data_IF_085903958959
#
_entry.id   IF_085903958959
#
_cell.length_a   1.000
_cell.length_b   1.000
_cell.length_c   1.000
_cell.angle_alpha   90.00
_cell.angle_beta   90.00
_cell.angle_gamma   90.00
#
_symmetry.space_group_name_H-M   'P 1'
#
loop_
_entity.id
_entity.type
_entity.pdbx_description
1 polymer ?
#
# COMPACT_ATOMS: atom_id res chain seq x y z
N UNK A 1 -29.56 -25.09 -21.12
CA UNK A 1 -29.35 -23.54 -20.75
C UNK A 1 -28.32 -23.31 -19.75
N UNK A 2 -27.48 -23.41 -19.83
CA UNK A 2 -26.14 -22.95 -18.22
C UNK A 2 -26.20 -21.89 -17.73
N UNK A 3 -26.46 -21.46 -17.49
CA UNK A 3 -26.19 -19.88 -16.66
C UNK A 3 -24.98 -19.95 -16.38
N UNK A 4 -23.76 -19.34 -16.93
CA UNK A 4 -22.91 -19.08 -16.53
C UNK A 4 -22.83 -17.48 -15.31
N UNK A 5 -22.11 -18.18 -14.04
CA UNK A 5 -22.15 -17.57 -13.13
C UNK A 5 -21.65 -16.50 -13.28
N UNK A 6 -21.01 -15.14 -13.85
CA UNK A 6 -19.93 -14.56 -13.64
C UNK A 6 -19.54 -13.97 -12.46
N UNK A 7 -18.61 -14.35 -11.65
CA UNK A 7 -18.54 -13.68 -10.15
C UNK A 7 -18.45 -12.34 -10.32
N UNK A 8 -19.68 -11.67 -9.82
CA UNK A 8 -19.42 -10.14 -9.13
C UNK A 8 -18.31 -10.05 -8.87
N UNK A 9 -17.24 -9.12 -9.01
CA UNK A 9 -16.19 -8.26 -8.48
C UNK A 9 -16.51 -7.34 -7.75
N UNK A 10 -16.80 -7.83 -6.91
CA UNK A 10 -16.46 -6.99 -5.85
C UNK A 10 -16.38 -5.47 -5.75
N UNK A 11 -17.11 -4.49 -6.28
CA UNK A 11 -16.26 -3.11 -6.21
C UNK A 11 -15.85 -3.11 -4.87
N UNK A 12 -14.51 -2.41 -4.92
CA UNK A 12 -13.81 -1.98 -3.75
C UNK A 12 -14.39 -0.66 -3.58
N UNK A 13 -15.19 -0.40 -2.43
CA UNK A 13 -15.75 0.47 -1.43
C UNK A 13 -15.05 1.49 -0.91
N UNK A 14 -14.18 2.93 -1.40
CA UNK A 14 -13.24 3.37 -0.36
C UNK A 14 -13.76 3.69 0.85
N UNK A 15 -13.19 3.54 2.08
CA UNK A 15 -13.03 3.22 3.26
C UNK A 15 -13.44 5.15 3.36
N UNK A 16 -14.81 5.24 4.38
CA UNK A 16 -15.18 6.97 4.78
C UNK A 16 -15.78 7.72 3.81
N UNK A 17 -15.80 7.09 2.32
CA UNK A 17 -16.34 7.59 1.08
C UNK A 17 -17.06 8.91 1.17
N UNK A 18 -18.25 8.90 2.12
CA UNK A 18 -19.32 9.95 2.33
C UNK A 18 -18.51 11.15 3.22
N UNK A 19 -18.43 10.75 4.15
CA UNK A 19 -17.46 11.45 5.62
C UNK A 19 -16.31 12.13 4.72
N UNK A 20 -15.56 12.22 3.95
CA UNK A 20 -13.94 11.85 3.28
C UNK A 20 -14.91 13.10 1.79
N UNK A 21 -15.99 12.87 1.14
CA UNK A 21 -16.79 13.80 0.46
C UNK A 21 -17.11 15.18 1.14
N UNK A 22 -17.58 14.49 2.36
CA UNK A 22 -18.73 15.95 2.76
C UNK A 22 -17.21 16.79 3.39
N UNK A 23 -16.43 16.15 3.85
CA UNK A 23 -15.23 17.28 4.57
C UNK A 23 -14.57 18.03 3.47
N UNK A 24 -14.12 17.19 2.20
CA UNK A 24 -13.45 18.27 0.75
C UNK A 24 -14.92 19.13 0.30
N UNK A 25 -15.85 18.98 0.48
CA UNK A 25 -17.38 19.89 -0.28
C UNK A 25 -16.15 19.90 -1.37
N UNK A 26 -16.77 19.01 -2.65
CA UNK A 26 -16.71 19.37 -3.61
C UNK A 26 -17.45 19.94 -4.69
N UNK A 27 -18.49 20.30 -4.26
CA UNK A 27 -19.70 21.14 -4.65
C UNK A 27 -19.39 22.68 -4.75
N UNK A 28 -17.72 22.68 -3.93
CA UNK A 28 -17.58 24.40 -4.49
C UNK A 28 -16.39 23.98 -5.37
N UNK A 29 -16.15 23.40 -5.93
CA UNK A 29 -15.00 23.24 -6.71
C UNK A 29 -13.70 23.45 -6.44
N UNK A 30 -12.58 23.53 -7.26
CA UNK A 30 -11.64 23.26 -7.08
C UNK A 30 -10.29 22.07 -7.71
N UNK A 31 -9.67 22.22 -7.56
CA UNK A 31 -8.70 21.14 -7.62
C UNK A 31 -7.75 20.39 -6.42
N UNK A 32 -7.93 19.02 -6.41
CA UNK A 32 -7.96 17.85 -5.00
C UNK A 32 -6.66 17.25 -5.58
N UNK A 33 -6.13 16.79 -4.35
CA UNK A 33 -5.30 15.40 -5.02
C UNK A 33 -5.13 14.48 -4.18
N UNK A 34 -5.39 12.59 -4.77
CA UNK A 34 -5.33 11.60 -4.20
C UNK A 34 -4.36 11.26 -4.46
N UNK A 35 -3.55 11.64 -2.73
CA UNK A 35 -1.83 10.60 -3.23
C UNK A 35 -2.50 8.79 -3.17
N UNK A 36 -3.53 8.48 -2.85
CA UNK A 36 -4.02 7.14 -2.81
C UNK A 36 -4.71 6.48 -3.88
N UNK A 37 -4.28 6.92 -5.34
CA UNK A 37 -5.41 6.13 -6.37
C UNK A 37 -6.38 5.13 -6.39
N UNK A 38 -5.39 4.17 -5.91
CA UNK A 38 -5.32 2.89 -6.04
C UNK A 38 -6.22 2.79 -7.37
N UNK A 39 -7.77 2.20 -6.89
CA UNK A 39 -8.98 1.74 -8.03
C UNK A 39 -9.70 3.21 -8.37
N UNK A 40 -9.38 4.51 -8.03
CA UNK A 40 -9.97 5.51 -8.26
C UNK A 40 -10.84 6.09 -7.20
N UNK A 41 -11.14 5.69 -6.92
CA UNK A 41 -12.92 5.17 -5.65
C UNK A 41 -13.00 7.14 -5.39
N UNK A 42 -12.20 7.57 -4.52
CA UNK A 42 -12.11 9.16 -4.44
C UNK A 42 -12.19 9.77 -5.51
N UNK A 43 -11.65 9.58 -6.19
CA UNK A 43 -11.16 10.53 -7.66
C UNK A 43 -12.16 10.42 -8.35
N UNK A 44 -13.04 9.58 -8.42
CA UNK A 44 -14.45 9.10 -9.41
C UNK A 44 -15.33 10.13 -8.73
N UNK A 45 -15.44 9.95 -7.13
CA UNK A 45 -16.63 10.40 -6.71
C UNK A 45 -16.31 12.28 -6.32
N UNK A 46 -15.28 12.66 -6.36
CA UNK A 46 -14.83 14.03 -6.50
C UNK A 46 -14.92 14.67 -8.49
N UNK A 47 -14.58 13.61 -9.08
CA UNK A 47 -14.97 13.70 -10.42
C UNK A 47 -16.39 13.96 -11.21
N UNK A 48 -17.50 13.28 -10.29
CA UNK A 48 -18.74 13.74 -10.52
C UNK A 48 -19.40 15.33 -10.17
N UNK A 49 -18.70 16.27 -9.36
CA UNK A 49 -18.55 17.63 -9.74
C UNK A 49 -18.32 17.81 -10.99
N UNK A 50 -19.03 18.96 -11.60
CA UNK A 50 -18.70 19.33 -12.71
C UNK A 50 -17.40 20.49 -12.55
N UNK A 51 -17.23 21.42 -11.69
CA UNK A 51 -15.98 21.93 -11.32
C UNK A 51 -14.84 21.85 -10.86
N UNK A 52 -14.61 20.13 -10.57
CA UNK A 52 -13.78 19.99 -9.63
C UNK A 52 -12.27 19.37 -10.82
N UNK A 53 -11.22 19.00 -10.16
CA UNK A 53 -10.31 18.87 -10.98
C UNK A 53 -9.26 17.88 -9.77
N UNK A 54 -8.93 16.94 -10.44
CA UNK A 54 -8.38 15.86 -9.68
C UNK A 54 -6.53 15.61 -10.19
N UNK A 55 -5.71 15.39 -9.07
CA UNK A 55 -4.59 15.13 -9.69
C UNK A 55 -4.30 13.90 -8.95
N UNK A 56 -4.40 13.04 -9.45
CA UNK A 56 -4.21 11.38 -8.76
C UNK A 56 -2.84 11.06 -8.79
N UNK A 57 -2.06 10.77 -7.58
CA UNK A 57 -0.80 9.66 -7.45
C UNK A 57 -0.99 8.53 -6.95
N UNK A 58 -0.41 7.68 -7.62
CA UNK A 58 0.06 6.13 -6.98
C UNK A 58 0.97 5.72 -7.81
N UNK A 59 1.86 5.13 -6.85
CA UNK A 59 3.39 3.86 -6.74
C UNK A 59 3.25 2.74 -8.07
N UNK A 60 2.03 2.13 -7.21
CA UNK A 60 1.63 1.10 -8.48
C UNK A 60 1.46 1.34 -9.80
N UNK A 61 2.13 0.63 -10.87
CA UNK A 61 1.72 0.84 -12.32
C UNK A 61 0.40 0.03 -12.32
N UNK A 62 0.29 -1.06 -11.75
CA UNK A 62 -1.04 -1.36 -11.91
C UNK A 62 -2.44 -0.37 -11.92
N UNK A 63 -2.40 0.59 -11.32
CA UNK A 63 -3.53 1.79 -10.95
C UNK A 63 -3.29 2.64 -12.79
N UNK A 64 -2.32 2.90 -13.55
CA UNK A 64 -2.28 3.30 -15.05
C UNK A 64 -3.36 2.75 -15.75
N UNK A 65 -3.81 1.56 -15.70
CA UNK A 65 -4.68 1.22 -16.57
C UNK A 65 -6.18 1.80 -16.01
N UNK A 66 -6.46 1.77 -14.45
CA UNK A 66 -7.92 2.62 -14.36
C UNK A 66 -7.55 4.03 -14.26
N UNK A 67 -6.58 4.76 -14.86
CA UNK A 67 -6.31 6.23 -14.89
C UNK A 67 -6.16 6.10 -16.23
N UNK A 68 -5.71 5.46 -16.88
CA UNK A 68 -6.10 5.76 -18.38
C UNK A 68 -7.65 5.70 -19.11
N UNK A 69 -8.47 4.61 -18.32
CA UNK A 69 -9.73 4.97 -18.71
C UNK A 69 -10.62 5.85 -18.01
N UNK A 70 -10.00 6.48 -17.01
CA UNK A 70 -11.00 7.53 -16.17
C UNK A 70 -10.37 8.88 -16.95
N UNK A 71 -8.93 9.00 -17.60
CA UNK A 71 -8.94 10.01 -18.48
C UNK A 71 -9.97 10.08 -19.63
N UNK A 72 -9.79 9.26 -20.56
CA UNK A 72 -11.20 9.61 -21.47
C UNK A 72 -12.26 9.92 -20.94
N UNK A 73 -13.16 9.54 -19.85
CA UNK A 73 -13.95 10.67 -19.36
C UNK A 73 -13.84 11.94 -19.30
N UNK A 74 -12.74 12.46 -18.79
CA UNK A 74 -12.54 13.47 -17.63
C UNK A 74 -11.19 14.30 -18.23
N UNK A 75 -10.99 14.10 -19.65
CA UNK A 75 -9.28 14.81 -20.21
C UNK A 75 -8.78 15.59 -19.46
N UNK A 76 -9.56 17.00 -19.32
CA UNK A 76 -8.76 18.23 -18.52
C UNK A 76 -9.30 18.52 -17.16
N UNK A 77 -9.95 17.75 -16.77
CA UNK A 77 -9.92 17.69 -15.56
C UNK A 77 -9.17 16.50 -14.60
N UNK A 78 -8.61 15.58 -15.20
CA UNK A 78 -7.77 14.71 -14.51
C UNK A 78 -6.85 14.57 -15.14
N UNK A 79 -5.43 14.37 -14.04
CA UNK A 79 -4.46 14.29 -14.53
C UNK A 79 -4.11 13.10 -13.29
N UNK A 80 -3.36 11.87 -13.76
CA UNK A 80 -2.41 10.91 -13.25
C UNK A 80 -1.11 10.68 -13.29
N UNK A 81 -0.40 10.29 -12.06
CA UNK A 81 1.31 10.61 -12.35
C UNK A 81 1.51 8.97 -11.61
N UNK A 82 2.11 8.56 -11.80
CA UNK A 82 2.66 7.66 -11.49
C UNK A 82 3.99 7.67 -10.72
N UNK A 83 4.21 7.82 -9.29
CA UNK A 83 5.01 8.63 -8.30
C UNK A 83 4.56 8.37 -7.00
N UNK A 84 5.53 8.51 -6.53
CA UNK A 84 5.22 8.44 -4.78
C UNK A 84 4.64 9.46 -4.24
N UNK A 85 4.27 9.76 -3.50
CA UNK A 85 3.05 10.92 -2.41
C UNK A 85 4.47 11.60 -1.78
N UNK A 86 5.46 11.13 -1.56
CA UNK A 86 6.31 11.73 -1.04
C UNK A 86 7.29 12.64 -2.18
N UNK A 87 6.26 12.61 -3.35
CA UNK A 87 7.16 13.63 -4.39
C UNK A 87 6.45 14.38 -4.57
N UNK A 88 5.09 14.60 -4.60
CA UNK A 88 4.08 15.82 -4.35
C UNK A 88 5.02 17.03 -4.50
N UNK A 89 6.01 17.74 -4.01
CA UNK A 89 6.72 18.55 -4.43
C UNK A 89 7.21 18.67 -5.61
N UNK A 90 7.46 17.60 -6.88
CA UNK A 90 8.10 18.05 -8.05
C UNK A 90 6.83 17.85 -9.06
N UNK A 91 5.63 18.36 -8.74
CA UNK A 91 4.48 18.51 -9.26
C UNK A 91 4.37 20.14 -9.46
N UNK A 92 4.10 20.90 -10.59
CA UNK A 92 4.18 21.95 -10.77
C UNK A 92 2.45 22.72 -10.69
N UNK A 93 2.00 23.18 -9.01
CA UNK A 93 0.52 23.45 -8.95
C UNK A 93 0.58 24.64 -8.52
N UNK A 94 2.10 25.74 -9.17
CA UNK A 94 1.39 26.97 -8.74
C UNK A 94 0.52 27.87 -8.65
N UNK A 95 -0.17 27.30 -10.19
CA UNK A 95 -1.74 27.99 -10.81
C UNK A 95 -2.88 27.38 -10.55
N UNK A 96 -2.72 26.27 -9.68
CA UNK A 96 -3.84 25.42 -8.66
C UNK A 96 -4.62 25.52 -7.59
N UNK A 97 -5.74 25.75 -7.92
CA UNK A 97 -6.49 26.26 -6.64
C UNK A 97 -6.78 24.76 -5.73
N UNK A 98 -5.91 24.45 -4.87
CA UNK A 98 -5.71 23.19 -4.17
C UNK A 98 -6.91 23.92 -3.14
N UNK A 99 -7.73 22.47 -2.98
CA UNK A 99 -9.14 22.69 -2.23
C UNK A 99 -8.79 21.24 -0.62
N UNK A 100 -7.89 20.68 -1.08
CA UNK A 100 -7.85 19.32 -0.44
C UNK A 100 -6.80 18.89 -0.92
N UNK A 101 -6.16 17.36 0.11
CA UNK A 101 -5.44 16.57 -0.07
C UNK A 101 -5.25 14.53 0.21
N UNK A 102 -6.11 13.67 0.01
CA UNK A 102 -6.22 12.56 0.46
C UNK A 102 -5.53 11.92 0.56
N UNK A 103 -5.12 11.47 1.38
CA UNK A 103 -4.40 9.81 2.03
C UNK A 103 -4.95 8.82 2.04
N UNK A 104 -5.45 7.61 1.62
CA UNK A 104 -5.65 6.36 2.18
C UNK A 104 -4.42 5.66 2.41
N UNK A 105 -4.30 5.47 3.47
CA UNK A 105 -2.87 4.60 3.74
C UNK A 105 -3.02 3.26 3.55
N UNK A 106 -1.90 2.55 3.81
CA UNK A 106 -2.17 0.95 3.20
C UNK A 106 -2.00 0.03 2.11
N UNK A 107 -2.50 -0.98 1.47
CA UNK A 107 -2.68 -1.68 1.15
C UNK A 107 -4.34 -1.95 0.03
N UNK A 108 -4.40 -1.94 -1.17
CA UNK A 108 -5.73 -2.79 -1.86
C UNK A 108 -6.00 -3.90 -1.76
N UNK A 109 -7.26 -3.86 -1.92
CA UNK A 109 -8.04 -5.55 -1.62
C UNK A 109 -7.45 -6.49 -2.98
N UNK A 110 -7.10 -5.57 -3.55
CA UNK A 110 -6.68 -6.40 -5.07
C UNK A 110 -5.11 -6.72 -4.83
N UNK A 111 -4.52 -5.75 -4.20
CA UNK A 111 -2.97 -6.09 -3.99
C UNK A 111 -2.95 -6.97 -3.20
N UNK A 112 -3.26 -7.34 -1.65
CA UNK A 112 -3.65 -8.11 -1.25
C UNK A 112 -3.82 -9.77 -1.60
N UNK A 113 -4.71 -9.86 -2.85
CA UNK A 113 -5.10 -11.41 -3.17
C UNK A 113 -4.08 -11.23 -4.23
N UNK A 114 -3.06 -10.37 -4.72
CA UNK A 114 -2.26 -10.94 -6.11
C UNK A 114 -0.78 -11.38 -5.23
N UNK A 115 -0.88 -13.29 -5.51
CA UNK A 115 0.27 -13.92 -4.92
C UNK A 115 1.41 -13.66 -5.38
N UNK A 116 1.86 -12.50 -6.55
CA UNK A 116 3.03 -12.10 -7.19
C UNK A 116 3.25 -11.10 -6.03
N UNK A 117 2.63 -10.56 -5.30
CA UNK A 117 2.93 -9.17 -4.50
C UNK A 117 3.67 -9.67 -2.97
N UNK A 118 3.22 -11.17 -2.47
CA UNK A 118 3.17 -11.70 -1.30
C UNK A 118 2.76 -11.16 -0.07
N UNK A 119 1.99 -10.00 0.04
CA UNK A 119 1.13 -9.50 1.09
C UNK A 119 0.51 -10.36 1.76
N UNK A 120 -0.10 -11.40 1.34
CA UNK A 120 -0.72 -12.43 2.52
C UNK A 120 -0.06 -13.16 2.85
N UNK A 121 -0.02 -13.77 4.02
CA UNK A 121 0.67 -15.08 4.63
C UNK A 121 -0.05 -16.15 3.91
N UNK A 122 -1.16 -16.34 3.86
CA UNK A 122 -1.87 -16.85 3.35
C UNK A 122 -1.14 -17.36 1.59
N UNK A 123 -0.79 -17.02 1.02
CA UNK A 123 -0.28 -16.83 -0.26
C UNK A 123 1.17 -17.82 -0.64
N UNK A 124 1.03 -18.54 -1.36
CA UNK A 124 2.45 -19.81 -1.67
C UNK A 124 2.59 -18.53 -2.73
N UNK A 125 4.45 -18.30 -2.44
CA UNK A 125 4.78 -17.12 -3.58
C UNK A 125 6.21 -16.73 -3.02
N UNK A 126 6.56 -15.94 -3.80
CA UNK A 126 8.41 -15.03 -3.18
C UNK A 126 7.48 -13.85 -1.94
N UNK A 127 8.27 -13.32 -1.45
CA UNK A 127 8.40 -12.55 -0.59
C UNK A 127 8.84 -11.39 -0.93
N UNK A 128 8.02 -10.71 -2.11
CA UNK A 128 7.88 -9.45 -2.67
C UNK A 128 7.40 -8.26 -1.75
N UNK A 129 6.40 -8.27 -1.06
CA UNK A 129 5.79 -6.98 -0.62
C UNK A 129 6.04 -5.73 -1.39
N UNK A 130 6.22 -5.56 -2.11
CA UNK A 130 6.50 -4.37 -3.00
C UNK A 130 5.52 -3.55 -3.49
N UNK A 131 4.82 -2.67 -3.10
CA UNK A 131 3.96 -1.74 -3.54
C UNK A 131 3.75 -1.21 -4.60
N UNK A 132 5.10 -0.95 -5.62
CA UNK A 132 5.22 -0.30 -6.68
C UNK A 132 6.61 0.46 -6.22
N UNK A 133 7.29 0.97 -7.56
CA UNK A 133 8.54 2.07 -7.18
C UNK A 133 9.72 1.60 -6.03
N UNK A 134 9.89 0.38 -5.48
CA UNK A 134 10.47 0.19 -4.81
C UNK A 134 12.43 -0.57 -4.94
N UNK A 135 13.17 -0.32 -4.58
CA UNK A 135 14.44 -0.77 -4.70
C UNK A 135 15.01 -2.43 -4.12
N UNK A 136 14.27 -2.79 -3.36
CA UNK A 136 14.44 -4.05 -2.54
C UNK A 136 12.99 -4.75 -2.31
N UNK A 137 13.07 -5.92 -2.48
CA UNK A 137 11.90 -6.51 -1.55
C UNK A 137 11.76 -7.17 -0.27
N UNK A 138 10.63 -7.64 0.45
CA UNK A 138 10.44 -8.73 1.28
C UNK A 138 11.77 -9.81 1.61
N UNK A 139 11.80 -10.27 -0.25
CA UNK A 139 13.08 -11.40 0.03
C UNK A 139 14.42 -11.01 0.41
N UNK A 140 14.77 -9.92 -0.10
CA UNK A 140 16.20 -9.57 0.41
C UNK A 140 16.25 -9.16 1.89
N UNK A 141 15.01 -8.55 2.47
CA UNK A 141 15.50 -8.11 3.79
C UNK A 141 15.19 -9.48 4.65
N UNK A 142 14.52 -10.24 3.89
CA UNK A 142 14.85 -11.59 5.02
C UNK A 142 16.15 -12.75 4.53
N UNK A 143 16.67 -12.39 3.31
CA UNK A 143 17.34 -13.21 3.12
C UNK A 143 18.87 -12.24 2.93
N UNK A 144 19.02 -11.35 3.16
CA UNK A 144 20.28 -10.17 3.13
C UNK A 144 20.61 -9.95 4.36
N UNK A 145 19.90 -9.67 5.06
CA UNK A 145 20.26 -8.68 6.65
C UNK A 145 20.68 -9.17 7.29
N UNK A 146 21.30 -8.43 8.46
CA UNK A 146 21.99 -9.85 9.44
C UNK A 146 20.55 -9.63 10.83
N UNK A 147 20.90 -10.62 11.94
CA UNK A 147 20.11 -10.61 13.43
C UNK A 147 19.55 -9.43 13.86
N UNK A 148 20.37 -8.20 13.98
CA UNK A 148 20.02 -7.22 14.55
C UNK A 148 19.27 -6.07 13.67
N UNK A 149 19.46 -6.38 12.17
CA UNK A 149 18.76 -5.52 11.55
C UNK A 149 17.57 -5.78 11.79
N UNK A 150 17.40 -7.40 11.43
CA UNK A 150 16.00 -8.16 11.56
C UNK A 150 14.96 -8.23 12.99
N UNK A 151 15.98 -7.71 13.86
CA UNK A 151 15.41 -7.81 15.15
C UNK A 151 14.45 -6.08 15.33
N UNK A 152 14.84 -5.27 14.73
CA UNK A 152 15.15 -3.88 14.80
C UNK A 152 13.48 -3.49 13.67
N UNK A 153 13.67 -4.10 12.67
CA UNK A 153 12.42 -3.82 12.01
C UNK A 153 11.13 -4.62 12.91
N UNK A 154 11.41 -5.89 13.26
CA UNK A 154 10.16 -6.53 13.51
C UNK A 154 9.66 -5.66 14.83
N UNK A 155 10.46 -5.26 15.81
CA UNK A 155 10.47 -4.70 16.79
C UNK A 155 9.55 -3.20 16.29
N UNK A 156 10.25 -2.35 15.33
CA UNK A 156 9.67 -0.99 15.56
C UNK A 156 8.45 -0.95 14.25
N UNK A 157 8.80 -1.42 13.76
CA UNK A 157 7.10 -1.78 12.38
C UNK A 157 6.47 -2.65 12.99
N UNK A 158 6.42 -3.81 13.64
CA UNK A 158 5.49 -5.04 14.32
C UNK A 158 5.15 -4.39 15.63
N UNK A 159 5.86 -3.78 16.31
CA UNK A 159 5.93 -4.23 18.09
C UNK A 159 5.99 -5.43 18.12
N UNK A 160 7.08 -6.35 17.47
CA UNK A 160 7.31 -7.80 17.57
C UNK A 160 8.24 -8.18 18.85
N UNK A 161 7.80 -8.85 20.04
CA UNK A 161 8.41 -8.87 21.24
C UNK A 161 9.13 -10.18 20.93
N UNK A 162 9.30 -11.07 20.24
CA UNK A 162 10.07 -11.77 19.92
C UNK A 162 10.83 -11.68 18.67
N UNK A 163 10.86 -10.85 18.59
CA UNK A 163 11.66 -9.76 16.73
C UNK A 163 12.69 -10.85 16.78
N UNK A 164 13.55 -10.71 18.19
CA UNK A 164 15.23 -11.63 18.20
C UNK A 164 14.95 -12.67 17.97
N UNK A 165 14.32 -13.41 18.57
CA UNK A 165 13.88 -14.99 17.96
C UNK A 165 13.56 -15.13 16.76
N UNK A 166 12.69 -14.77 16.44
CA UNK A 166 12.23 -14.62 15.16
C UNK A 166 13.50 -14.78 14.06
N UNK A 167 14.06 -13.75 14.35
CA UNK A 167 15.54 -13.43 13.39
C UNK A 167 16.42 -14.20 13.16
N UNK A 168 16.88 -14.68 14.44
CA UNK A 168 17.83 -15.74 14.63
C UNK A 168 17.65 -16.97 14.06
N UNK A 169 16.34 -17.39 14.26
CA UNK A 169 15.78 -18.55 13.49
C UNK A 169 15.81 -18.38 12.00
N UNK A 170 15.35 -17.23 11.58
CA UNK A 170 15.49 -16.76 10.42
C UNK A 170 17.27 -16.72 9.74
N UNK A 171 18.02 -16.74 10.10
CA UNK A 171 19.36 -16.69 10.21
C UNK A 171 19.45 -18.42 9.56
N UNK A 172 19.14 -18.91 10.68
CA UNK A 172 19.93 -20.19 10.82
C UNK A 172 18.99 -21.11 9.76
N UNK A 173 17.81 -20.64 9.48
CA UNK A 173 16.79 -21.61 8.10
C UNK A 173 17.64 -21.07 7.09
N UNK A 174 17.78 -20.05 6.84
CA UNK A 174 18.20 -19.44 5.36
C UNK A 174 20.04 -19.88 5.19
N UNK A 175 20.67 -20.44 6.14
CA UNK A 175 21.65 -21.46 5.82
C UNK A 175 21.36 -22.61 4.56
N UNK A 176 20.26 -23.23 4.92
CA UNK A 176 19.82 -24.37 4.71
C UNK A 176 19.42 -23.99 3.49
N UNK A 177 18.01 -23.29 3.15
CA UNK A 177 17.11 -22.91 1.96
C UNK A 177 17.27 -21.73 1.82
N UNK A 178 16.62 -21.37 0.67
CA UNK A 178 16.39 -19.41 0.53
C UNK A 178 14.61 -19.73 1.70
N UNK A 179 14.48 -18.52 2.27
CA UNK A 179 12.91 -18.05 2.30
C UNK A 179 11.88 -17.58 1.95
N UNK A 180 11.11 -18.42 1.42
CA UNK A 180 9.80 -18.52 0.86
C UNK A 180 8.44 -17.56 2.01
N UNK A 181 7.58 -17.33 1.58
CA UNK A 181 6.44 -16.95 2.31
C UNK A 181 6.45 -18.24 3.64
N UNK A 182 5.82 -19.50 2.78
CA UNK A 182 5.06 -20.60 3.83
C UNK A 182 6.55 -20.61 4.60
N UNK A 183 7.47 -20.94 4.34
CA UNK A 183 8.76 -21.38 5.46
C UNK A 183 8.67 -19.99 6.46
N UNK A 184 8.84 -18.67 5.89
CA UNK A 184 8.81 -17.53 6.72
C UNK A 184 8.19 -17.59 7.77
N UNK A 185 6.60 -18.28 7.56
CA UNK A 185 5.68 -18.36 8.18
C UNK A 185 5.29 -19.41 9.11
N UNK A 186 6.03 -20.82 9.12
CA UNK A 186 6.37 -21.94 9.32
C UNK A 186 7.25 -21.24 10.82
N UNK A 187 8.63 -20.44 10.60
CA UNK A 187 9.61 -19.98 11.41
C UNK A 187 9.06 -20.02 12.53
N UNK A 188 8.19 -18.56 12.03
CA UNK A 188 7.23 -17.21 13.27
C UNK A 188 6.54 -18.25 14.11
N UNK A 189 5.85 -19.32 13.61
CA UNK A 189 4.91 -20.21 14.25
C UNK A 189 5.76 -21.03 15.29
N UNK A 190 6.56 -21.77 15.49
CA UNK A 190 7.82 -22.31 15.79
C UNK A 190 8.57 -21.68 16.93
N UNK A 191 9.25 -20.49 16.61
CA UNK A 191 9.37 -19.16 17.28
C UNK A 191 8.62 -18.11 18.42
N UNK A 192 7.10 -18.30 18.29
CA UNK A 192 6.08 -17.96 19.09
C UNK A 192 5.87 -18.78 20.11
N UNK A 193 6.12 -18.22 21.51
CA UNK A 193 6.21 -18.58 22.76
C UNK A 193 4.49 -18.86 23.20
N UNK A 194 3.37 -17.80 23.12
CA UNK A 194 3.03 -17.29 22.80
C UNK A 194 1.64 -17.31 21.58
N UNK A 195 0.85 -18.32 21.70
CA UNK A 195 -0.34 -18.09 20.36
C UNK A 195 -1.22 -17.30 21.13
N UNK A 196 -1.48 -16.48 19.95
CA UNK A 196 -2.71 -15.10 20.17
C UNK A 196 -3.50 -15.87 19.20
N UNK A 197 -4.81 -15.87 19.57
CA UNK A 197 -5.66 -16.98 19.22
C UNK A 197 -6.97 -16.27 18.21
N UNK A 198 -6.76 -14.54 18.13
CA UNK A 198 -7.36 -13.12 17.73
C UNK A 198 -6.51 -13.28 16.42
N UNK A 199 -5.61 -13.18 16.81
CA UNK A 199 -4.67 -12.75 14.86
C UNK A 199 -3.29 -13.39 14.99
N UNK A 200 -3.13 -13.58 13.62
CA UNK A 200 -2.49 -14.72 12.71
C UNK A 200 -0.90 -14.46 13.44
N UNK A 201 0.11 -15.35 13.73
CA UNK A 201 1.22 -15.18 14.33
C UNK A 201 1.83 -14.23 13.41
N UNK A 202 2.02 -14.61 12.09
CA UNK A 202 2.73 -14.13 10.73
C UNK A 202 2.27 -12.45 10.82
N UNK A 203 0.98 -11.69 11.53
CA UNK A 203 0.28 -10.63 10.77
C UNK A 203 1.35 -9.43 11.40
N UNK A 204 1.90 -9.34 12.78
CA UNK A 204 3.18 -8.36 13.09
C UNK A 204 4.68 -8.22 12.07
N UNK A 205 4.99 -9.77 11.46
CA UNK A 205 6.09 -9.87 10.93
C UNK A 205 6.05 -9.43 9.81
N UNK A 206 4.81 -9.82 8.44
CA UNK A 206 4.46 -9.26 7.80
C UNK A 206 3.82 -7.59 7.58
N UNK A 207 3.77 -7.51 8.43
CA UNK A 207 3.45 -5.87 8.52
C UNK A 207 4.61 -5.00 8.55
N UNK A 208 5.57 -5.74 9.64
CA UNK A 208 6.61 -4.42 10.02
C UNK A 208 7.83 -4.86 8.67
N UNK A 209 7.62 -5.68 7.88
CA UNK A 209 8.51 -6.54 6.68
C UNK A 209 8.00 -5.18 5.52
N UNK A 210 6.60 -5.45 5.34
CA UNK A 210 5.85 -4.29 4.04
C UNK A 210 5.87 -2.76 4.48
N UNK A 211 5.85 -2.28 6.11
CA UNK A 211 6.24 -1.04 6.14
C UNK A 211 7.66 -0.59 5.89
N UNK A 212 9.01 -1.56 5.80
CA UNK A 212 9.77 -1.19 6.20
C UNK A 212 10.31 -1.48 4.34
N UNK A 213 9.99 -2.15 3.40
CA UNK A 213 9.84 -2.38 2.20
C UNK A 213 9.88 -1.33 1.15
N UNK A 214 8.60 -1.19 1.86
CA UNK A 214 7.91 0.44 1.60
C UNK A 214 8.15 1.50 1.95
N UNK A 215 8.93 1.93 2.66
CA UNK A 215 9.42 3.13 3.25
C UNK A 215 8.18 3.88 4.22
N UNK A 216 6.56 2.84 4.53
CA UNK A 216 5.66 3.52 4.40
C UNK A 216 5.79 4.56 5.24
N UNK A 217 6.38 4.55 6.48
CA UNK A 217 6.69 5.94 7.72
C UNK A 217 7.44 6.98 6.96
N UNK A 218 8.60 6.88 6.31
CA UNK A 218 9.31 8.08 5.51
C UNK A 218 8.19 8.77 4.42
N UNK A 219 7.60 8.11 3.74
CA UNK A 219 7.25 8.35 2.65
C UNK A 219 5.97 9.14 3.55
N UNK A 220 5.19 8.95 4.25
CA UNK A 220 3.69 9.61 5.25
C UNK A 220 4.64 11.08 5.50
N UNK A 221 5.53 11.02 5.83
CA UNK A 221 6.43 12.43 6.77
C UNK A 221 6.61 13.09 5.60
N UNK A 222 7.51 12.72 4.34
CA UNK A 222 7.06 13.46 3.16
C UNK A 222 5.99 14.15 2.64
N UNK A 223 5.30 12.84 2.11
CA UNK A 223 4.07 13.41 2.01
C UNK A 223 3.13 14.44 2.83
N UNK A 224 3.27 14.31 4.18
CA UNK A 224 2.10 15.28 4.85
C UNK A 224 3.04 16.77 4.60
N UNK A 225 4.49 16.70 4.99
CA UNK A 225 4.87 17.87 4.92
C UNK A 225 4.79 18.89 3.68
N UNK A 226 4.64 17.66 1.99
CA UNK A 226 5.03 18.79 1.28
C UNK A 226 3.08 19.01 0.71
N UNK A 227 2.54 17.82 1.33
CA UNK A 227 0.77 18.67 1.43
C UNK A 227 0.42 19.87 1.97
N UNK A 228 1.43 20.28 3.11
CA UNK A 228 1.25 21.00 3.97
C UNK A 228 1.44 22.61 3.22
N UNK A 229 2.44 22.62 2.05
CA UNK A 229 3.12 23.71 1.06
C UNK A 229 2.11 24.19 -0.02
N UNK A 230 0.95 23.09 -0.36
CA UNK A 230 0.82 23.60 -1.80
C UNK A 230 -1.23 23.55 -1.27
#
# INVERSE_FOLDING_TARGET
MDATIVPKVKKHYPVLLKEIISVLSPQHGGTFIDCTFGQGGYTKKILDFKNTKVIALDRDLQSTKIADQLKENFEDRFIFKNIKFSQLNNLKLKNENIRGVIFDLGYSYTQIKDPQKGLSFDADGKLNMQLGLNSFSADDVINKLDEKELEKIFKFFGDEKEGKYIARNILKQRLKNNIDTKSLVEIIDKSKKRKNFKVHNATKIFQALRIFVNKEISELILGLINAAKV
#
